data_IF_156181024809
#
_entry.id   IF_156181024809
#
_cell.length_a   1.000
_cell.length_b   1.000
_cell.length_c   1.000
_cell.angle_alpha   90.00
_cell.angle_beta   90.00
_cell.angle_gamma   90.00
#
_symmetry.space_group_name_H-M   'P 1'
#
loop_
_entity.id
_entity.type
_entity.pdbx_description
1 polymer ?
#
# COMPACT_ATOMS: atom_id res chain seq x y z
N UNK A 1 48.52 -38.12 -45.70
CA UNK A 1 48.28 -38.94 -46.24
C UNK A 1 46.40 -38.40 -45.90
N UNK A 2 46.38 -37.85 -47.08
CA UNK A 2 45.34 -37.90 -48.56
C UNK A 2 43.99 -38.46 -47.81
N UNK A 3 43.20 -36.86 -48.47
CA UNK A 3 42.48 -36.93 -49.51
C UNK A 3 41.05 -36.94 -49.27
N UNK A 4 40.58 -35.75 -49.87
CA UNK A 4 40.06 -35.38 -50.60
C UNK A 4 38.41 -35.86 -51.02
N UNK A 5 37.12 -34.81 -51.02
CA UNK A 5 37.13 -34.40 -52.66
C UNK A 5 35.49 -33.66 -52.15
N UNK A 6 35.44 -32.82 -52.35
CA UNK A 6 33.82 -32.02 -53.15
C UNK A 6 34.08 -32.80 -55.02
N UNK A 7 33.17 -32.28 -55.25
CA UNK A 7 31.87 -31.46 -55.40
C UNK A 7 30.60 -32.03 -55.70
N UNK A 8 29.93 -30.11 -56.31
CA UNK A 8 29.19 -30.48 -57.50
C UNK A 8 27.38 -30.23 -57.05
N UNK A 9 26.67 -29.13 -56.95
CA UNK A 9 26.23 -28.33 -58.25
C UNK A 9 24.96 -28.89 -58.29
N UNK A 10 23.85 -28.02 -58.62
CA UNK A 10 22.79 -27.59 -59.53
C UNK A 10 21.92 -27.20 -59.14
N UNK A 11 21.78 -25.72 -59.70
CA UNK A 11 20.59 -25.37 -60.08
C UNK A 11 19.96 -25.33 -61.51
N UNK A 12 18.71 -24.75 -61.49
CA UNK A 12 17.77 -24.50 -61.06
C UNK A 12 15.90 -25.43 -62.07
N UNK A 13 15.08 -24.78 -61.81
CA UNK A 13 13.84 -24.48 -62.83
C UNK A 13 12.70 -24.11 -62.22
N UNK A 14 12.47 -22.50 -62.39
CA UNK A 14 11.68 -22.66 -63.54
C UNK A 14 9.99 -22.60 -62.43
N UNK A 15 9.29 -21.26 -62.80
CA UNK A 15 7.80 -21.13 -62.51
C UNK A 15 7.35 -21.63 -63.71
N UNK A 16 5.81 -22.14 -63.72
CA UNK A 16 4.90 -20.70 -64.41
C UNK A 16 4.07 -20.67 -64.18
N UNK A 17 3.80 -19.43 -64.00
CA UNK A 17 2.40 -18.10 -64.31
C UNK A 17 1.52 -19.28 -65.31
N UNK A 18 0.21 -19.18 -64.59
CA UNK A 18 -0.81 -19.07 -65.34
C UNK A 18 -2.06 -19.24 -64.06
N UNK A 19 -3.36 -18.53 -64.33
CA UNK A 19 -3.99 -17.71 -65.10
C UNK A 19 -5.34 -17.23 -64.66
N UNK A 20 -5.49 -16.45 -64.60
CA UNK A 20 -6.95 -15.82 -64.14
C UNK A 20 -8.23 -16.48 -64.44
N UNK A 21 -9.15 -16.69 -63.27
CA UNK A 21 -10.39 -16.36 -63.62
C UNK A 21 -10.97 -16.40 -62.40
N UNK A 22 -11.96 -14.57 -63.14
CA UNK A 22 -13.01 -14.10 -62.34
C UNK A 22 -14.25 -14.67 -61.71
N UNK A 23 -14.56 -14.71 -60.85
CA UNK A 23 -15.44 -14.94 -60.14
C UNK A 23 -16.04 -14.03 -58.85
N UNK A 24 -17.14 -13.28 -59.47
CA UNK A 24 -17.76 -12.15 -58.59
C UNK A 24 -18.27 -12.13 -57.51
N UNK A 25 -18.56 -11.61 -56.15
CA UNK A 25 -20.28 -11.67 -55.38
C UNK A 25 -19.58 -12.55 -53.96
N UNK A 26 -19.92 -11.91 -53.29
CA UNK A 26 -20.74 -12.13 -52.08
C UNK A 26 -20.08 -11.14 -51.07
N UNK A 27 -20.30 -10.19 -50.75
CA UNK A 27 -20.42 -8.94 -49.02
C UNK A 27 -21.08 -9.58 -48.36
N UNK A 28 -20.18 -10.11 -47.28
CA UNK A 28 -20.46 -10.47 -46.08
C UNK A 28 -19.47 -9.81 -45.34
N UNK A 29 -19.79 -8.66 -44.71
CA UNK A 29 -19.68 -7.36 -43.34
C UNK A 29 -19.98 -8.27 -42.14
N UNK A 30 -18.97 -9.23 -41.77
CA UNK A 30 -18.69 -9.56 -40.66
C UNK A 30 -17.63 -8.49 -39.54
N UNK A 31 -18.86 -7.95 -38.80
CA UNK A 31 -18.15 -6.56 -38.06
C UNK A 31 -17.50 -7.69 -37.13
N UNK A 32 -16.53 -8.04 -37.12
CA UNK A 32 -15.02 -8.73 -35.69
C UNK A 32 -15.27 -7.14 -34.89
N UNK A 33 -16.16 -7.01 -33.90
CA UNK A 33 -16.12 -6.22 -32.62
C UNK A 33 -15.05 -7.10 -31.94
N UNK A 34 -13.74 -6.63 -31.93
CA UNK A 34 -12.48 -7.17 -31.41
C UNK A 34 -12.64 -6.49 -30.39
N UNK A 35 -12.88 -6.94 -29.22
CA UNK A 35 -12.53 -6.25 -27.98
C UNK A 35 -11.40 -6.46 -27.65
N UNK A 36 -10.85 -5.09 -27.71
CA UNK A 36 -9.34 -5.13 -27.44
C UNK A 36 -9.17 -5.19 -25.83
N UNK A 37 -8.85 -6.34 -25.22
CA UNK A 37 -8.34 -6.47 -23.96
C UNK A 37 -7.14 -6.18 -24.00
N UNK A 38 -6.51 -4.81 -23.96
CA UNK A 38 -5.27 -4.23 -23.71
C UNK A 38 -4.53 -4.93 -22.57
N UNK A 39 -3.64 -5.65 -22.85
CA UNK A 39 -3.05 -6.32 -22.03
C UNK A 39 -2.60 -5.23 -20.45
N UNK A 40 -3.32 -5.14 -19.77
CA UNK A 40 -2.96 -4.28 -18.52
C UNK A 40 -1.82 -4.52 -18.24
N UNK A 41 -0.69 -4.03 -18.32
CA UNK A 41 0.33 -4.22 -16.93
C UNK A 41 0.11 -4.16 -15.93
N UNK A 42 1.14 -5.09 -14.99
CA UNK A 42 0.71 -5.56 -13.59
C UNK A 42 1.21 -3.97 -13.15
N UNK A 43 0.57 -2.99 -12.86
CA UNK A 43 0.78 -1.81 -12.59
C UNK A 43 1.26 -2.68 -10.93
N UNK A 44 2.14 -2.61 -10.21
CA UNK A 44 2.51 -2.61 -8.72
C UNK A 44 1.62 -1.51 -8.10
N UNK A 45 0.24 -2.01 -7.89
CA UNK A 45 -0.50 -1.54 -7.35
C UNK A 45 -0.09 -1.70 -5.81
N UNK A 46 0.21 -0.77 -5.17
CA UNK A 46 -0.28 -0.68 -4.10
C UNK A 46 -1.11 -0.72 -3.82
N UNK A 47 -1.87 -1.95 -2.96
CA UNK A 47 -3.29 -2.38 -2.76
C UNK A 47 -3.63 -1.48 -1.65
N UNK A 48 -4.65 -0.64 -1.62
CA UNK A 48 -5.05 0.18 -0.61
C UNK A 48 -5.15 -0.33 0.49
N UNK A 49 -4.27 0.40 1.96
CA UNK A 49 -4.30 -0.45 2.99
C UNK A 49 -5.81 -0.35 3.53
N UNK A 50 -6.35 -1.93 3.62
CA UNK A 50 -7.58 -1.73 4.30
C UNK A 50 -7.67 -0.75 5.61
N UNK A 51 -8.98 -0.35 6.16
CA UNK A 51 -8.88 0.39 7.64
C UNK A 51 -8.76 -0.67 8.16
N UNK A 52 -8.32 -0.80 9.60
CA UNK A 52 -7.62 -1.57 10.26
C UNK A 52 -9.43 -1.58 11.12
N UNK A 53 -9.44 -2.75 11.72
CA UNK A 53 -10.78 -3.21 12.71
C UNK A 53 -10.43 -2.68 14.18
N UNK A 54 -11.52 -2.37 14.78
CA UNK A 54 -11.67 -1.94 15.72
C UNK A 54 -10.73 -3.15 17.09
N UNK A 55 -10.93 -4.07 17.11
CA UNK A 55 -9.88 -5.12 17.52
C UNK A 55 -8.50 -4.73 17.45
N UNK A 56 -8.31 -4.74 16.02
CA UNK A 56 -6.45 -4.58 15.78
C UNK A 56 -6.20 -2.92 16.31
N UNK A 57 -7.38 -2.12 15.73
CA UNK A 57 -6.56 -0.17 16.02
C UNK A 57 -6.40 -0.85 17.75
N UNK A 58 -7.25 -1.00 18.49
CA UNK A 58 -6.67 -1.76 20.14
C UNK A 58 -5.61 -2.23 20.29
N UNK A 59 -5.10 -3.30 19.83
CA UNK A 59 -4.04 -4.09 19.76
C UNK A 59 -2.98 -2.91 19.78
N UNK A 60 -3.03 -2.31 18.40
CA UNK A 60 -2.03 -1.43 18.18
C UNK A 60 -2.02 -0.58 19.08
N UNK A 61 -3.23 -0.01 19.89
CA UNK A 61 -2.69 1.25 20.24
C UNK A 61 -1.80 0.65 21.94
N UNK A 62 -2.33 -0.68 22.32
CA UNK A 62 -1.92 -1.10 23.70
C UNK A 62 -0.48 -1.42 23.20
N UNK A 63 -0.29 -1.90 21.63
CA UNK A 63 1.63 -1.90 21.50
C UNK A 63 1.67 -0.76 21.72
N UNK A 64 1.43 0.38 21.32
CA UNK A 64 2.09 2.09 21.03
C UNK A 64 2.66 1.94 22.54
N UNK A 65 1.80 1.44 23.43
CA UNK A 65 1.58 1.99 24.70
C UNK A 65 2.71 1.40 25.83
N UNK A 66 3.06 -0.03 25.54
CA UNK A 66 4.49 -0.81 26.20
C UNK A 66 5.03 -0.08 25.16
N UNK A 67 5.45 -0.01 24.28
CA UNK A 67 6.37 0.35 23.52
C UNK A 67 6.91 2.13 24.31
N UNK A 68 5.95 2.73 24.60
CA UNK A 68 6.15 4.24 25.11
C UNK A 68 5.92 4.08 26.44
N UNK A 69 5.70 3.22 27.20
CA UNK A 69 5.12 3.21 29.04
C UNK A 69 5.69 4.05 30.05
N UNK A 70 6.62 4.84 29.79
CA UNK A 70 7.16 5.76 30.19
C UNK A 70 6.69 7.26 29.99
N UNK A 71 6.03 7.32 28.59
CA UNK A 71 5.55 8.45 28.47
C UNK A 71 3.97 8.46 28.53
N UNK A 72 3.16 7.67 28.83
CA UNK A 72 1.88 7.70 28.45
C UNK A 72 1.02 8.37 29.62
N UNK A 73 0.46 9.23 29.63
CA UNK A 73 -0.43 10.16 30.96
C UNK A 73 -0.81 9.18 31.88
N UNK A 74 -0.69 9.52 32.78
CA UNK A 74 -1.88 8.08 34.18
C UNK A 74 -2.37 8.98 34.59
N UNK A 75 -3.91 8.27 34.39
CA UNK A 75 -4.97 8.66 34.70
C UNK A 75 -5.77 9.76 33.79
N UNK A 76 -6.86 10.52 34.25
CA UNK A 76 -7.92 11.21 33.66
C UNK A 76 -7.08 12.79 32.72
N UNK A 77 -7.07 12.86 31.46
CA UNK A 77 -6.06 14.01 30.93
C UNK A 77 -7.10 15.15 31.34
N UNK A 78 -6.00 16.06 32.12
CA UNK A 78 -6.30 17.68 32.14
C UNK A 78 -7.51 18.72 30.79
N UNK A 79 -8.61 19.25 31.61
CA UNK A 79 -9.72 19.64 30.39
C UNK A 79 -8.51 20.46 29.08
N UNK A 80 -7.59 21.09 29.31
CA UNK A 80 -6.49 21.32 28.38
C UNK A 80 -5.32 21.02 27.86
N UNK A 81 -5.54 20.52 26.83
CA UNK A 81 -4.24 19.54 26.41
C UNK A 81 -3.37 20.54 25.54
N UNK A 82 -2.08 20.16 25.60
CA UNK A 82 -1.14 21.26 25.02
C UNK A 82 -1.51 20.64 23.28
N UNK A 83 -1.75 19.84 22.61
CA UNK A 83 -1.80 19.52 21.41
C UNK A 83 -2.55 18.20 21.25
N UNK A 84 -3.15 17.98 19.71
CA UNK A 84 -4.58 17.16 19.62
C UNK A 84 -4.01 16.91 18.31
N UNK A 85 -3.91 15.37 18.02
CA UNK A 85 -3.21 15.53 16.22
C UNK A 85 -4.32 14.25 16.05
N UNK A 86 -4.65 13.72 14.79
CA UNK A 86 -5.08 12.60 14.04
C UNK A 86 -3.86 12.33 13.13
N UNK A 87 -3.49 11.06 13.28
CA UNK A 87 -2.72 10.24 12.13
C UNK A 87 -2.85 9.13 12.06
N UNK A 88 -2.50 8.90 10.79
CA UNK A 88 -3.23 7.30 9.69
C UNK A 88 -1.49 6.82 9.69
N UNK A 89 -1.49 5.42 10.44
CA UNK A 89 -0.30 4.90 10.09
C UNK A 89 -0.47 3.83 9.07
N UNK A 90 0.39 3.83 7.85
CA UNK A 90 -0.16 2.09 7.03
C UNK A 90 0.71 1.60 7.41
N UNK A 91 0.63 0.23 7.25
CA UNK A 91 1.46 -0.89 8.04
C UNK A 91 1.17 -2.39 6.66
N UNK A 92 2.34 -2.89 6.74
CA UNK A 92 2.11 -3.78 5.94
C UNK A 92 1.56 -5.08 6.69
N UNK A 93 1.11 -6.10 5.89
CA UNK A 93 1.30 -7.48 6.52
C UNK A 93 2.10 -7.94 7.77
N UNK A 94 3.29 -7.75 7.75
CA UNK A 94 4.13 -7.79 9.14
C UNK A 94 3.88 -6.89 10.56
N UNK A 95 3.20 -5.66 10.04
CA UNK A 95 3.19 -4.46 10.95
C UNK A 95 4.33 -3.72 10.89
N UNK A 96 5.29 -3.72 9.80
CA UNK A 96 5.78 -2.47 9.41
C UNK A 96 5.60 -1.04 9.13
N UNK A 97 5.74 0.03 9.28
CA UNK A 97 5.14 1.07 9.53
C UNK A 97 5.98 1.57 7.53
N UNK A 98 4.87 1.36 6.89
CA UNK A 98 5.09 2.08 5.52
C UNK A 98 5.04 3.97 5.55
N UNK A 99 3.62 4.15 5.79
CA UNK A 99 3.86 5.54 5.60
C UNK A 99 3.50 6.40 6.70
N UNK A 100 3.24 7.67 7.17
CA UNK A 100 2.24 7.75 8.04
C UNK A 100 1.90 9.12 7.30
N UNK A 101 0.52 9.88 7.90
CA UNK A 101 -0.23 10.52 6.91
C UNK A 101 -1.07 11.13 8.53
N UNK A 102 -1.12 12.74 8.44
CA UNK A 102 -1.53 13.42 8.81
C UNK A 102 -3.08 13.63 8.45
N UNK A 103 -4.25 13.28 9.71
CA UNK A 103 -5.45 14.07 9.10
C UNK A 103 -5.88 15.24 9.65
N UNK A 104 -4.98 15.43 10.73
CA UNK A 104 -5.39 16.63 11.79
C UNK A 104 -3.79 17.12 12.00
N UNK A 105 -2.92 17.66 11.77
CA UNK A 105 -1.36 17.61 12.35
C UNK A 105 -1.82 18.89 12.97
N UNK A 106 -1.02 18.66 14.91
CA UNK A 106 -1.15 20.28 15.03
C UNK A 106 0.08 21.54 15.01
N UNK A 107 -0.45 22.04 14.04
CA UNK A 107 0.42 22.85 13.18
C UNK A 107 1.57 23.95 14.45
N UNK A 108 0.48 23.94 15.46
CA UNK A 108 1.38 25.01 16.65
C UNK A 108 2.00 23.95 17.39
N UNK A 109 2.59 22.69 17.21
CA UNK A 109 3.33 22.15 18.20
C UNK A 109 4.51 21.44 17.13
N UNK A 110 5.22 21.52 16.66
CA UNK A 110 5.87 20.70 15.39
C UNK A 110 7.08 19.53 16.00
N UNK A 111 7.22 20.19 17.55
CA UNK A 111 8.00 19.66 18.28
C UNK A 111 7.14 18.06 18.25
N UNK A 112 5.97 18.30 19.16
CA UNK A 112 5.03 17.12 19.60
C UNK A 112 4.52 16.35 17.98
N UNK A 113 4.55 17.04 17.02
CA UNK A 113 4.52 16.20 15.45
C UNK A 113 5.74 15.39 14.93
N UNK A 114 7.32 16.00 15.97
CA UNK A 114 8.46 14.92 15.54
C UNK A 114 8.45 13.89 16.67
N UNK A 115 7.56 14.01 17.57
CA UNK A 115 7.49 13.00 18.83
C UNK A 115 6.82 12.18 18.55
N UNK A 116 5.71 12.65 17.98
CA UNK A 116 4.79 10.95 17.49
C UNK A 116 5.00 10.42 16.43
N UNK A 117 5.53 11.21 15.22
CA UNK A 117 6.26 10.22 14.42
C UNK A 117 7.37 9.04 14.89
N UNK A 118 8.56 9.70 15.97
CA UNK A 118 9.32 8.98 16.36
C UNK A 118 8.59 8.15 17.40
N UNK A 119 7.86 8.22 17.95
CA UNK A 119 7.21 7.35 18.58
C UNK A 119 6.55 6.08 18.17
N UNK A 120 5.94 6.72 17.06
CA UNK A 120 5.41 5.25 16.16
C UNK A 120 6.36 4.02 15.37
N UNK A 121 7.36 5.15 14.88
CA UNK A 121 8.74 4.22 14.29
C UNK A 121 9.39 3.72 14.99
N UNK A 122 9.54 3.90 16.40
CA UNK A 122 10.12 3.13 17.16
C UNK A 122 9.71 2.20 17.60
N UNK A 123 8.53 1.78 17.81
CA UNK A 123 7.67 1.15 17.82
C UNK A 123 7.65 -0.16 17.22
N UNK A 124 7.41 -0.20 16.19
CA UNK A 124 7.89 -0.85 15.08
C UNK A 124 8.50 -1.83 15.25
N UNK A 125 8.12 -3.19 14.48
CA UNK A 125 6.98 -3.75 13.77
C UNK A 125 5.81 -3.57 15.00
N UNK A 126 4.82 -3.24 14.59
CA UNK A 126 3.01 -3.33 14.81
C UNK A 126 2.91 -4.57 15.49
N UNK A 127 1.85 -5.23 15.75
CA UNK A 127 1.15 -6.80 15.78
C UNK A 127 0.79 -6.76 13.85
N UNK A 128 1.09 -7.84 13.76
CA UNK A 128 0.78 -8.65 12.37
C UNK A 128 -0.63 -8.67 12.16
N UNK A 129 -0.85 -7.94 10.75
CA UNK A 129 -2.11 -8.19 10.59
C UNK A 129 -2.35 -9.24 9.39
N UNK A 130 -1.58 -9.70 8.83
CA UNK A 130 -0.91 -10.75 7.95
C UNK A 130 -1.66 -9.95 6.15
N UNK A 131 -1.89 -8.39 6.31
CA UNK A 131 -2.48 -8.09 5.38
C UNK A 131 -2.11 -6.32 5.77
N UNK A 132 -2.00 -5.25 4.40
CA UNK A 132 -1.68 -3.65 4.63
C UNK A 132 -3.31 -3.83 5.32
N UNK A 133 -2.72 -2.46 6.70
CA UNK A 133 -3.90 -1.64 7.16
C UNK A 133 -3.17 -0.84 7.72
N UNK A 134 -4.14 0.18 7.51
CA UNK A 134 -3.98 1.66 8.06
C UNK A 134 -5.12 1.96 9.44
N UNK A 135 -3.77 1.83 10.42
CA UNK A 135 -4.05 2.13 11.75
C UNK A 135 -4.07 3.79 11.98
N UNK A 136 -5.57 3.89 12.53
CA UNK A 136 -5.81 5.85 12.38
C UNK A 136 -6.03 6.01 14.30
N UNK A 137 -5.21 6.27 14.72
CA UNK A 137 -5.47 7.08 16.03
C UNK A 137 -5.53 8.68 16.40
N UNK A 138 -6.16 9.58 17.64
CA UNK A 138 -5.98 10.57 18.06
C UNK A 138 -5.18 10.38 19.56
N UNK A 139 -4.31 11.13 18.80
CA UNK A 139 -2.85 11.61 20.17
C UNK A 139 -3.34 12.53 21.01
N UNK A 140 -3.48 12.53 22.09
CA UNK A 140 -4.08 13.21 23.48
C UNK A 140 -2.94 13.76 24.23
N UNK A 141 -1.98 14.88 23.95
CA UNK A 141 -0.81 15.53 24.57
C UNK A 141 -0.88 16.51 25.14
N UNK A 142 -0.20 16.02 26.46
CA UNK A 142 -0.14 16.53 27.45
C UNK A 142 0.91 17.56 27.64
N UNK A 143 0.90 19.14 27.91
CA UNK A 143 2.18 19.86 28.49
C UNK A 143 3.43 19.27 29.27
N UNK A 144 3.42 17.97 29.79
CA UNK A 144 4.52 17.32 30.32
C UNK A 144 4.67 16.29 29.18
N UNK A 145 4.85 16.66 28.33
CA UNK A 145 5.10 15.34 27.44
C UNK A 145 4.91 14.10 27.14
N UNK A 146 3.72 13.72 27.80
CA UNK A 146 2.78 12.54 28.30
C UNK A 146 2.03 13.25 26.83
N UNK A 147 1.33 11.79 26.93
CA UNK A 147 0.10 11.21 26.14
C UNK A 147 -0.41 10.06 25.98
N UNK A 148 -2.14 10.35 25.84
CA UNK A 148 -2.80 8.94 25.72
C UNK A 148 -3.32 9.16 24.15
N UNK A 149 -3.89 7.91 23.73
CA UNK A 149 -4.47 7.20 23.13
C UNK A 149 -5.95 7.38 22.88
N UNK A 150 -6.92 7.91 21.76
CA UNK A 150 -8.52 8.30 22.01
C UNK A 150 -8.40 6.92 21.87
N UNK A 151 -8.18 5.74 21.57
CA UNK A 151 -8.78 4.20 21.13
C UNK A 151 -9.04 3.72 22.48
N UNK A 152 -7.90 4.05 23.64
CA UNK A 152 -7.62 3.13 25.15
C UNK A 152 -8.07 4.52 25.95
N UNK A 153 -8.51 5.56 25.70
CA UNK A 153 -9.21 6.61 26.42
C UNK A 153 -11.19 6.81 26.62
N UNK A 154 -11.22 5.25 25.91
CA UNK A 154 -12.86 4.99 25.94
C UNK A 154 -13.16 4.58 27.15
N UNK A 155 -13.92 5.34 28.01
CA UNK A 155 -14.65 5.72 29.18
C UNK A 155 -14.44 6.71 30.01
N UNK A 156 -13.39 7.45 29.92
CA UNK A 156 -13.06 8.58 30.62
C UNK A 156 -14.14 9.74 30.73
N UNK A 157 -15.13 9.44 29.75
CA UNK A 157 -16.47 10.52 29.75
C UNK A 157 -17.81 9.53 30.35
N UNK A 158 -17.48 8.48 31.47
CA UNK A 158 -18.54 7.86 32.15
C UNK A 158 -18.49 7.77 33.93
N UNK A 159 -17.68 9.17 34.41
CA UNK A 159 -17.80 9.14 35.29
C UNK A 159 -18.68 10.51 36.04
#
# INVERSE_FOLDING_TARGET
MSETHDPTRATPARRPLNWLRTGMMAAVAAVLTACQIAPQSPSIGTTPADKASPAYRKQAAQHLYERNSGRIYQGMLPPMLYAIGVLQVQLDGQGRVKNLHWMRKPSHAPEVVAEIERAVRSAAPFPAAGRSVTYTDTWLWDKSGRFQLDTLTEGQLGQ
#
